data_IF_968692757912
#
_entry.id   IF_968692757912
#
_cell.length_a   1.000
_cell.length_b   1.000
_cell.length_c   1.000
_cell.angle_alpha   90.00
_cell.angle_beta   90.00
_cell.angle_gamma   90.00
#
_symmetry.space_group_name_H-M   'P 1'
#
loop_
_entity.id
_entity.type
_entity.pdbx_description
1 polymer ?
#
# COMPACT_ATOMS: atom_id res chain seq x y z
N UNK A 1 -21.72 15.08 -1.35
CA UNK A 1 -20.83 13.97 -1.91
C UNK A 1 -20.76 13.52 0.08
N UNK A 2 -20.90 12.46 0.50
CA UNK A 2 -20.61 12.10 1.94
C UNK A 2 -19.59 11.13 1.91
N UNK A 3 -18.45 11.40 2.31
CA UNK A 3 -17.22 9.98 2.60
C UNK A 3 -18.66 9.05 2.90
N UNK A 4 -18.35 8.10 2.52
CA UNK A 4 -18.59 6.52 3.22
C UNK A 4 -17.53 5.88 4.06
N UNK A 5 -17.69 5.65 5.29
CA UNK A 5 -16.57 5.31 5.64
C UNK A 5 -16.74 3.51 5.63
N UNK A 6 -16.05 3.83 4.26
CA UNK A 6 -15.96 2.28 3.88
C UNK A 6 -14.28 1.61 4.16
N UNK A 7 -14.63 1.11 5.84
CA UNK A 7 -13.39 0.38 6.38
C UNK A 7 -13.73 -1.13 5.71
N UNK A 8 -12.49 -1.15 5.15
CA UNK A 8 -12.25 -3.07 4.53
C UNK A 8 -11.15 -3.28 5.78
N UNK A 9 -11.32 -4.37 6.07
CA UNK A 9 -10.47 -5.10 7.25
C UNK A 9 -9.58 -6.30 6.25
N UNK A 10 -9.25 -6.97 7.01
CA UNK A 10 -7.94 -8.40 6.47
C UNK A 10 -9.10 -9.05 5.64
N UNK A 11 -10.08 -9.20 5.86
CA UNK A 11 -10.92 -10.56 4.97
C UNK A 11 -10.90 -9.90 4.37
N UNK A 12 -11.49 -8.70 3.74
CA UNK A 12 -11.82 -8.41 2.21
C UNK A 12 -10.40 -7.42 1.74
N UNK A 13 -9.58 -6.95 2.15
CA UNK A 13 -8.58 -7.15 1.72
C UNK A 13 -7.80 -8.28 1.04
N UNK A 14 -7.78 -9.18 1.39
CA UNK A 14 -7.37 -10.74 1.77
C UNK A 14 -8.26 -10.89 -0.02
N UNK A 15 -9.11 -10.39 -0.26
CA UNK A 15 -10.24 -10.83 -1.36
C UNK A 15 -9.62 -10.22 -2.45
N UNK A 16 -8.88 -8.62 -1.94
CA UNK A 16 -9.01 -7.84 -3.38
C UNK A 16 -7.25 -7.58 -3.52
N UNK A 17 -6.62 -8.13 -2.75
CA UNK A 17 -4.84 -8.37 -2.99
C UNK A 17 -4.68 -9.76 -3.34
N UNK A 18 -3.80 -9.35 -4.23
CA UNK A 18 -2.81 -11.14 -4.26
C UNK A 18 -1.94 -11.37 -2.97
N UNK A 19 -1.48 -10.30 -2.50
CA UNK A 19 -0.52 -10.29 -1.82
C UNK A 19 -0.73 -11.56 -0.73
N UNK A 20 0.42 -12.13 0.03
CA UNK A 20 0.48 -12.61 1.18
C UNK A 20 1.58 -12.69 1.73
N UNK A 21 1.79 -13.52 3.06
CA UNK A 21 2.66 -13.61 3.78
C UNK A 21 3.95 -14.08 3.41
N UNK A 22 5.13 -13.17 3.34
CA UNK A 22 4.88 -11.74 4.42
C UNK A 22 5.26 -10.65 3.70
N UNK A 23 4.69 -10.83 2.63
CA UNK A 23 4.70 -9.08 1.55
C UNK A 23 3.40 -8.40 1.74
N UNK A 24 2.36 -9.00 2.43
CA UNK A 24 0.81 -8.07 2.48
C UNK A 24 1.35 -7.42 3.45
N UNK A 25 1.12 -5.73 3.16
CA UNK A 25 1.81 -5.02 4.57
C UNK A 25 0.52 -3.85 4.45
N UNK A 26 -0.61 -4.05 3.91
CA UNK A 26 -1.75 -3.54 4.54
C UNK A 26 -2.95 -4.18 5.44
N UNK A 27 -2.65 -3.84 6.83
CA UNK A 27 -3.46 -4.28 7.90
C UNK A 27 -5.20 -4.04 7.47
N UNK A 28 -5.48 -2.70 7.41
CA UNK A 28 -6.80 -2.24 7.37
C UNK A 28 -7.03 -0.92 6.43
N UNK A 29 -8.17 -0.68 5.88
CA UNK A 29 -8.24 0.23 5.61
C UNK A 29 -8.94 1.37 6.32
N UNK A 30 -8.72 2.42 6.61
CA UNK A 30 -9.37 3.40 7.81
C UNK A 30 -10.75 4.06 6.81
N UNK A 31 -10.37 4.87 5.73
CA UNK A 31 -11.06 5.61 4.91
C UNK A 31 -10.81 5.14 3.26
N UNK A 32 -11.73 5.80 2.91
CA UNK A 32 -11.90 5.35 1.35
C UNK A 32 -12.30 6.38 0.56
N UNK A 33 -12.14 7.08 -0.48
CA UNK A 33 -12.59 8.12 -1.60
C UNK A 33 -12.77 7.74 -3.17
N UNK A 34 -13.42 6.70 -3.21
CA UNK A 34 -13.58 6.31 -4.80
C UNK A 34 -12.41 6.85 -5.91
N UNK A 35 -11.80 6.78 -6.69
CA UNK A 35 -11.08 7.59 -7.16
C UNK A 35 -9.90 9.04 -7.18
N UNK A 36 -10.53 9.02 -5.82
CA UNK A 36 -9.64 10.34 -5.26
C UNK A 36 -8.53 9.43 -4.04
N UNK A 37 -8.46 9.48 -2.87
CA UNK A 37 -8.30 9.21 -1.51
C UNK A 37 -8.37 7.77 -0.76
N UNK A 38 -7.08 7.01 -0.39
CA UNK A 38 -7.28 6.22 0.16
C UNK A 38 -6.65 6.58 1.94
N UNK A 39 -7.17 6.31 2.70
CA UNK A 39 -6.02 5.96 4.21
C UNK A 39 -6.07 4.43 4.69
N UNK A 40 -5.19 3.70 4.88
CA UNK A 40 -5.10 2.44 5.81
C UNK A 40 -3.87 2.22 6.52
N UNK A 41 -3.79 1.57 7.34
CA UNK A 41 -2.78 1.14 8.50
C UNK A 41 -2.09 0.04 8.04
N UNK A 42 -0.98 0.30 8.62
CA UNK A 42 0.20 -1.14 8.74
C UNK A 42 0.44 -0.89 10.30
N UNK A 43 0.21 -1.48 11.01
CA UNK A 43 1.25 -1.80 12.32
C UNK A 43 2.35 -2.71 12.54
N UNK A 44 3.34 -1.75 12.74
CA UNK A 44 4.51 -2.09 13.58
C UNK A 44 4.67 -2.96 14.45
N UNK A 45 5.18 -4.00 13.71
CA UNK A 45 5.54 -5.41 15.19
C UNK A 45 6.66 -5.73 14.88
N UNK A 46 7.53 -5.82 16.28
CA UNK A 46 9.06 -6.74 16.70
C UNK A 46 8.91 -8.25 16.19
N UNK A 47 7.45 -8.60 15.67
CA UNK A 47 7.06 -10.00 15.76
C UNK A 47 6.95 -10.14 13.75
N UNK A 48 7.76 -8.98 13.42
CA UNK A 48 7.81 -9.46 11.72
C UNK A 48 9.27 -9.58 10.94
N UNK A 49 8.87 -10.76 10.10
CA UNK A 49 10.25 -11.27 9.71
C UNK A 49 11.68 -10.65 9.60
N UNK A 50 11.32 -9.37 8.84
CA UNK A 50 12.54 -8.85 8.51
C UNK A 50 13.39 -7.63 9.37
N UNK A 51 12.28 -7.68 10.95
CA UNK A 51 13.37 -7.13 11.84
C UNK A 51 14.49 -8.44 12.55
N UNK A 52 14.26 -9.25 12.25
CA UNK A 52 15.53 -10.45 12.38
C UNK A 52 17.16 -9.96 11.79
N UNK A 53 16.33 -9.25 10.47
CA UNK A 53 17.53 -8.87 9.54
C UNK A 53 17.87 -6.98 9.66
N UNK A 54 17.33 -6.53 9.74
CA UNK A 54 17.18 -4.93 9.84
C UNK A 54 16.73 -3.92 10.88
N UNK A 55 17.70 -3.91 11.78
CA UNK A 55 18.78 -4.80 12.01
C UNK A 55 18.71 -4.90 13.33
N UNK A 56 19.68 -6.14 13.42
CA UNK A 56 19.61 -7.14 14.72
C UNK A 56 19.66 -6.11 16.06
N UNK A 57 20.69 -5.53 16.28
CA UNK A 57 20.74 -4.37 17.65
C UNK A 57 19.68 -2.96 17.56
N UNK A 58 19.07 -3.11 16.35
CA UNK A 58 18.56 -1.52 16.21
C UNK A 58 17.03 -1.83 15.29
N UNK A 59 16.16 -2.45 15.49
CA UNK A 59 14.76 -3.12 15.03
C UNK A 59 14.60 -1.80 14.06
N UNK A 60 14.34 -1.37 13.01
CA UNK A 60 14.04 -0.50 11.87
C UNK A 60 13.31 -0.90 10.60
N UNK A 61 11.70 -0.94 10.32
CA UNK A 61 11.18 -1.25 9.21
C UNK A 61 12.25 -0.70 7.87
N UNK A 62 13.04 -1.64 7.14
CA UNK A 62 12.99 -0.82 5.85
C UNK A 62 11.75 -0.21 5.27
N UNK A 63 12.85 0.98 4.67
CA UNK A 63 11.93 2.11 3.87
C UNK A 63 11.23 1.45 2.57
N UNK A 64 11.57 0.64 2.03
CA UNK A 64 11.19 0.17 0.82
C UNK A 64 9.84 -0.90 0.91
N UNK A 65 10.05 -1.61 2.16
CA UNK A 65 8.51 -1.69 2.16
C UNK A 65 7.80 -0.86 2.95
N UNK A 66 8.02 0.10 3.31
CA UNK A 66 7.30 1.62 3.36
C UNK A 66 6.28 1.86 2.02
N UNK A 67 7.69 1.47 1.31
CA UNK A 67 6.93 2.25 -0.16
C UNK A 67 6.24 1.07 -0.85
N UNK A 68 6.15 -0.12 -0.69
CA UNK A 68 5.51 -1.32 -1.02
C UNK A 68 3.87 -1.27 -0.31
N UNK A 69 4.22 -0.87 1.12
CA UNK A 69 2.99 -0.71 1.79
C UNK A 69 2.19 0.55 1.22
N UNK A 70 3.05 1.75 0.90
CA UNK A 70 1.57 2.69 0.12
C UNK A 70 1.33 2.45 -1.36
N UNK A 71 1.81 1.68 -2.01
CA UNK A 71 1.50 0.88 -3.35
C UNK A 71 0.78 -0.28 -3.06
N UNK A 72 0.34 -0.78 -2.22
CA UNK A 72 -0.81 -1.93 -1.86
C UNK A 72 -1.97 -1.29 -1.73
N UNK A 73 -1.90 -0.03 -0.79
CA UNK A 73 -2.83 0.99 -0.48
C UNK A 73 -2.99 1.75 -1.48
N UNK A 74 -2.06 1.98 -2.57
CA UNK A 74 -2.41 2.64 -3.65
C UNK A 74 -3.43 1.94 -4.72
N UNK A 75 -3.24 -0.35 -4.87
CA UNK A 75 -3.77 -0.52 -5.28
C UNK A 75 -5.27 -0.77 -4.99
N UNK A 76 -5.24 -0.56 -3.83
CA UNK A 76 -6.75 -1.00 -2.53
C UNK A 76 -7.78 0.34 -3.14
N UNK A 77 -7.12 1.49 -3.82
CA UNK A 77 -7.69 2.25 -4.33
C UNK A 77 -8.59 2.12 -5.64
N UNK A 78 -7.34 1.32 -6.45
CA UNK A 78 -8.17 1.22 -7.87
C UNK A 78 -8.62 -0.27 -7.58
N UNK A 79 -8.49 -1.46 -6.83
CA UNK A 79 -9.49 -2.49 -7.01
C UNK A 79 -10.77 -2.38 -6.10
N UNK A 80 -10.88 -1.51 -5.33
CA UNK A 80 -12.21 -1.64 -4.62
C UNK A 80 -13.21 -0.88 -5.63
N UNK A 81 -13.08 -0.74 -6.54
CA UNK A 81 -15.14 -0.27 -7.54
C UNK A 81 -15.05 -0.78 -8.10
N UNK A 82 -14.38 -2.49 -8.94
CA UNK A 82 -14.83 -3.03 -9.67
C UNK A 82 -14.46 -4.62 -9.77
N UNK A 83 -15.67 -5.55 -9.15
CA UNK A 83 -15.04 -7.18 -9.21
C UNK A 83 -14.36 -7.38 -10.29
N UNK A 84 -13.16 -7.77 -9.82
CA UNK A 84 -11.83 -8.85 -10.57
C UNK A 84 -11.42 -9.95 -9.80
N UNK A 85 -11.15 -10.76 -10.38
CA UNK A 85 -10.32 -11.84 -9.80
C UNK A 85 -8.70 -11.24 -9.65
N UNK A 86 -8.74 -11.44 -7.52
CA UNK A 86 -7.37 -11.18 -7.22
C UNK A 86 -5.92 -12.24 -8.12
N UNK A 87 -6.38 -13.99 -8.41
CA UNK A 87 -5.48 -14.20 -8.88
C UNK A 87 -5.26 -14.00 -10.32
N UNK A 88 -6.05 -13.20 -11.00
CA UNK A 88 -5.65 -12.91 -12.43
C UNK A 88 -5.47 -11.15 -12.63
N UNK A 89 -5.08 -11.18 -11.68
CA UNK A 89 -4.87 -9.49 -11.52
C UNK A 89 -3.91 -9.07 -11.02
N UNK A 90 -2.69 -8.46 -11.87
CA UNK A 90 -1.48 -8.10 -11.72
C UNK A 90 -1.28 -6.48 -11.33
N UNK A 91 -1.23 -6.15 -10.10
CA UNK A 91 -0.74 -4.63 -10.21
C UNK A 91 0.53 -4.59 -9.87
N UNK A 92 0.84 -4.19 -10.87
CA UNK A 92 2.70 -3.95 -11.55
C UNK A 92 3.15 -2.63 -11.14
N UNK A 93 4.43 -2.40 -10.01
CA UNK A 93 4.75 -1.08 -10.02
C UNK A 93 5.83 -0.91 -11.27
N UNK A 94 6.00 0.24 -11.96
CA UNK A 94 6.29 0.31 -13.15
C UNK A 94 7.82 1.64 -12.94
N UNK A 95 7.82 2.58 -11.57
CA UNK A 95 8.50 3.57 -11.77
C UNK A 95 8.07 4.06 -10.01
N UNK A 96 8.92 4.95 -9.37
CA UNK A 96 9.07 5.63 -8.56
C UNK A 96 9.10 6.91 -8.36
N UNK A 97 8.79 7.89 -8.16
CA UNK A 97 9.18 9.47 -8.48
C UNK A 97 9.63 10.36 -7.36
N UNK A 98 10.63 10.56 -6.93
CA UNK A 98 10.82 11.27 -5.85
C UNK A 98 10.81 11.14 -4.10
N UNK A 99 11.16 9.70 -3.79
CA UNK A 99 11.20 8.85 -2.73
C UNK A 99 12.03 10.04 -1.64
N UNK A 100 11.54 10.01 -0.76
CA UNK A 100 12.12 10.68 0.64
C UNK A 100 11.58 9.36 1.85
N UNK A 101 12.40 9.54 2.66
CA UNK A 101 12.60 8.72 4.13
C UNK A 101 12.66 9.81 5.09
N UNK A 102 12.08 10.23 6.32
CA UNK A 102 12.23 11.49 7.01
C UNK A 102 12.36 10.80 8.37
N UNK A 103 11.62 9.83 8.95
CA UNK A 103 11.55 9.28 9.91
C UNK A 103 11.58 7.98 10.15
N UNK A 104 12.28 7.16 10.96
CA UNK A 104 12.57 5.88 11.37
C UNK A 104 10.97 5.52 11.27
N UNK A 105 10.96 3.90 11.07
CA UNK A 105 10.19 3.61 11.50
C UNK A 105 10.01 2.46 12.20
N UNK A 106 9.70 2.21 13.59
CA UNK A 106 10.06 1.23 14.79
C UNK A 106 9.15 0.33 15.29
N UNK A 107 9.19 -0.73 15.89
CA UNK A 107 8.11 -1.88 16.39
C UNK A 107 7.45 -0.83 17.71
N UNK A 108 5.82 -0.92 17.14
CA UNK A 108 5.24 -0.47 18.36
C UNK A 108 4.39 0.82 17.30
N UNK A 109 5.16 1.43 16.08
CA UNK A 109 4.57 2.68 15.67
C UNK A 109 3.41 1.90 14.73
N UNK A 110 2.16 2.66 14.77
CA UNK A 110 1.27 2.93 13.74
C UNK A 110 1.57 3.78 12.28
N UNK A 111 1.74 2.78 11.39
CA UNK A 111 1.87 3.92 10.39
C UNK A 111 1.01 4.08 9.27
N UNK A 112 0.12 5.33 9.16
CA UNK A 112 -1.14 5.60 8.64
C UNK A 112 -0.36 5.59 7.55
N UNK A 113 -0.99 4.86 5.86
CA UNK A 113 -0.85 5.10 4.56
C UNK A 113 -2.00 5.68 3.82
N UNK A 114 -1.13 7.13 3.33
CA UNK A 114 -2.13 7.58 2.78
C UNK A 114 -1.66 7.67 0.69
N UNK A 115 -2.42 7.31 -0.01
CA UNK A 115 -2.71 7.65 -1.45
C UNK A 115 -3.68 8.33 -1.99
N UNK A 116 -3.11 9.66 -2.77
CA UNK A 116 -3.70 10.11 -3.64
C UNK A 116 -3.90 10.24 -5.03
N UNK A 117 -5.11 9.47 -5.36
CA UNK A 117 -5.46 9.33 -7.05
C UNK A 117 -5.00 11.04 -7.61
N UNK A 118 -3.97 11.27 -8.90
CA UNK A 118 -3.29 11.90 -9.16
C UNK A 118 -3.93 11.98 -10.96
N UNK A 119 -3.58 11.07 -11.67
CA UNK A 119 -3.79 10.67 -13.16
C UNK A 119 -4.03 9.40 -13.74
N UNK A 120 -4.98 9.16 -14.70
CA UNK A 120 -4.72 7.91 -15.52
C UNK A 120 -5.06 7.79 -16.37
N UNK A 121 -3.69 7.81 -17.09
CA UNK A 121 -3.29 7.37 -18.70
C UNK A 121 -2.54 6.23 -19.56
N UNK A 122 -3.49 6.11 -20.65
CA UNK A 122 -2.25 4.49 -21.75
C UNK A 122 -2.36 3.64 -20.75
N UNK A 123 -2.89 3.42 -19.14
CA UNK A 123 -3.18 2.03 -18.60
C UNK A 123 -2.33 2.41 -17.68
N UNK A 124 -1.68 3.83 -17.08
CA UNK A 124 -0.46 4.22 -16.57
C UNK A 124 -1.22 5.08 -15.29
N UNK A 125 -1.48 4.41 -13.61
CA UNK A 125 -2.04 5.11 -13.03
C UNK A 125 -0.49 5.96 -12.22
N UNK A 126 -0.54 7.10 -11.78
CA UNK A 126 0.25 8.26 -11.09
C UNK A 126 -0.76 8.39 -9.49
N UNK A 127 -0.12 8.23 -8.78
CA UNK A 127 -0.48 8.54 -7.12
C UNK A 127 0.53 9.44 -6.46
N UNK A 128 0.14 10.08 -5.72
CA UNK A 128 0.95 10.80 -4.71
C UNK A 128 0.74 10.18 -3.20
N UNK A 129 1.75 9.73 -2.76
CA UNK A 129 1.57 8.60 -1.12
C UNK A 129 1.95 9.34 -0.33
N UNK A 130 1.88 8.87 0.89
CA UNK A 130 2.57 9.23 2.30
C UNK A 130 2.67 8.58 3.45
N UNK A 131 3.22 8.05 3.64
CA UNK A 131 3.23 7.27 5.49
C UNK A 131 3.70 8.30 6.24
N UNK A 132 2.95 8.02 7.31
CA UNK A 132 2.99 8.72 8.88
C UNK A 132 2.77 7.88 10.01
N UNK A 133 2.99 8.67 11.20
CA UNK A 133 3.50 7.99 12.47
C UNK A 133 3.08 9.24 13.46
N UNK A 134 2.22 8.93 14.19
CA UNK A 134 1.12 9.89 15.17
C UNK A 134 1.20 11.64 14.21
N UNK A 135 1.08 11.86 12.93
CA UNK A 135 1.08 12.77 12.10
C UNK A 135 2.60 13.08 11.18
N UNK A 136 3.45 12.77 11.43
CA UNK A 136 4.95 13.51 11.18
C UNK A 136 4.97 12.29 10.19
N UNK A 137 4.92 12.71 9.43
CA UNK A 137 6.03 11.87 7.28
C UNK A 137 6.79 11.37 7.38
N UNK A 138 6.80 10.10 7.99
CA UNK A 138 7.93 9.06 7.93
C UNK A 138 8.77 8.41 6.25
N UNK A 139 7.58 8.83 5.75
CA UNK A 139 8.01 8.38 4.30
C UNK A 139 7.12 9.55 2.90
N UNK A 140 7.64 9.29 2.16
CA UNK A 140 6.41 10.31 0.97
C UNK A 140 7.02 9.92 -0.98
N UNK A 141 6.54 9.29 -1.90
CA UNK A 141 6.71 9.24 -2.95
C UNK A 141 5.83 9.65 -3.94
N UNK A 142 6.11 9.70 -5.21
CA UNK A 142 5.23 9.55 -6.35
C UNK A 142 5.13 7.88 -6.92
N UNK A 143 4.25 7.29 -6.97
CA UNK A 143 3.94 5.93 -7.46
C UNK A 143 3.38 5.79 -8.86
N UNK A 144 4.10 4.92 -9.52
CA UNK A 144 3.32 4.96 -10.67
C UNK A 144 3.07 3.31 -11.27
N UNK A 145 1.91 2.81 -11.64
CA UNK A 145 1.70 1.86 -11.76
C UNK A 145 0.65 1.25 -13.14
N UNK A 146 0.21 0.09 -12.98
CA UNK A 146 0.04 -0.40 -14.20
C UNK A 146 -1.47 -1.52 -13.80
N UNK A 147 -2.40 -1.94 -14.03
CA UNK A 147 -3.06 -3.16 -13.84
C UNK A 147 -2.63 -3.89 -14.91
N UNK A 148 -2.43 -4.96 -15.12
CA UNK A 148 -1.86 -6.48 -15.81
C UNK A 148 -3.44 -7.24 -15.81
N UNK A 149 -4.17 -7.62 -16.33
CA UNK A 149 -5.09 -9.00 -16.20
C UNK A 149 -4.27 -10.29 -17.07
N UNK A 150 -4.01 -11.20 -16.28
CA UNK A 150 -3.63 -12.76 -16.90
C UNK A 150 -4.71 -13.45 -17.05
N UNK A 151 -4.83 -14.24 -18.80
CA UNK A 151 -5.20 -14.98 -19.17
C UNK A 151 -4.96 -16.14 -18.27
N UNK A 152 -5.55 -16.44 -18.09
CA UNK A 152 -5.56 -18.69 -17.73
C UNK A 152 -4.67 -18.88 -18.69
N UNK A 153 -3.53 -19.43 -18.52
CA UNK A 153 -3.23 -20.10 -19.38
C UNK A 153 -1.42 -19.36 -20.34
N UNK A 154 -1.50 -18.54 -20.10
CA UNK A 154 0.27 -17.60 -21.01
C UNK A 154 1.75 -18.06 -20.07
N UNK A 155 2.02 -19.36 -20.53
CA UNK A 155 3.59 -19.75 -21.18
C UNK A 155 5.13 -18.43 -20.14
#
# INVERSE_FOLDING_TARGET
MSTEKINLDIHKILTLLPHRYPILLVDRVLELEPHKRIKALKNVSINEPYFMGHFPSRPVMPGVLILEALAQTAALLTLSEEPHDPANTLYLFVGIDNARFKRMVEPGDQLILNATFERHMRGIWKFKARAEVDGVVAAEAGLICTVRHTDEGGQ
#
